data_IF_099308466721
#
_entry.id   IF_099308466721
#
_cell.length_a   1.000
_cell.length_b   1.000
_cell.length_c   1.000
_cell.angle_alpha   90.00
_cell.angle_beta   90.00
_cell.angle_gamma   90.00
#
_symmetry.space_group_name_H-M   'P 1'
#
loop_
_entity.id
_entity.type
_entity.pdbx_description
1 polymer ?
#
# COMPACT_ATOMS: atom_id res chain seq x y z
N UNK A 1 16.67 7.23 -6.01
CA UNK A 1 18.07 7.65 -5.52
C UNK A 1 19.01 7.08 -6.91
N UNK A 2 20.07 8.22 -6.89
CA UNK A 2 21.06 7.95 -8.18
C UNK A 2 22.08 6.54 -8.20
N UNK A 3 22.37 6.42 -7.03
CA UNK A 3 23.49 5.29 -6.03
C UNK A 3 23.33 4.78 -4.73
N UNK A 4 23.60 3.43 -4.51
CA UNK A 4 23.73 2.43 -3.21
C UNK A 4 24.06 4.01 -2.46
N UNK A 5 24.98 4.51 -2.17
CA UNK A 5 25.37 5.47 -1.02
C UNK A 5 24.12 6.65 -0.70
N UNK A 6 23.20 6.96 -1.04
CA UNK A 6 22.09 7.59 -1.11
C UNK A 6 20.87 6.81 -0.62
N UNK A 7 21.18 5.51 -1.30
CA UNK A 7 20.04 4.63 -0.51
C UNK A 7 20.18 4.38 0.96
N UNK A 8 21.68 4.03 1.50
CA UNK A 8 21.91 3.71 2.68
C UNK A 8 22.48 4.40 3.23
N UNK A 9 22.54 6.01 3.10
CA UNK A 9 21.92 6.98 3.88
C UNK A 9 20.63 7.22 4.30
N UNK A 10 19.35 7.03 3.31
CA UNK A 10 18.06 7.39 4.36
C UNK A 10 17.98 5.94 4.93
N UNK A 11 18.13 5.23 4.68
CA UNK A 11 17.72 3.86 5.49
C UNK A 11 18.40 3.69 6.86
N UNK A 12 19.57 4.35 6.99
CA UNK A 12 20.60 4.40 8.08
C UNK A 12 20.02 5.81 8.76
N UNK A 13 19.85 6.26 8.02
CA UNK A 13 18.99 7.68 8.78
C UNK A 13 17.09 7.61 9.94
N UNK A 14 16.79 6.10 8.84
CA UNK A 14 15.84 5.76 9.27
C UNK A 14 15.84 4.48 10.82
N UNK A 15 16.81 3.72 10.26
CA UNK A 15 16.82 2.39 11.16
C UNK A 15 17.14 2.86 12.50
N UNK A 16 18.15 3.74 13.37
CA UNK A 16 18.08 4.39 14.52
C UNK A 16 17.21 4.28 15.21
N UNK A 17 16.05 5.62 14.68
CA UNK A 17 14.75 5.82 15.37
C UNK A 17 13.67 4.31 15.61
N UNK A 18 13.91 4.19 14.23
CA UNK A 18 13.20 2.93 14.24
C UNK A 18 13.00 1.73 14.97
N UNK A 19 14.34 1.10 15.21
CA UNK A 19 15.11 0.28 16.51
C UNK A 19 14.65 0.53 17.55
N UNK A 20 14.98 1.90 17.58
CA UNK A 20 14.76 2.43 18.92
C UNK A 20 13.48 2.14 19.98
N UNK A 21 12.31 2.59 18.95
CA UNK A 21 10.83 2.65 18.98
C UNK A 21 10.22 1.42 18.51
N UNK A 22 10.99 0.00 18.25
CA UNK A 22 10.75 -1.36 18.23
C UNK A 22 11.00 -1.94 19.65
N UNK A 23 12.04 -1.04 20.25
CA UNK A 23 12.23 -2.10 21.37
C UNK A 23 11.83 -1.41 22.56
N UNK A 24 10.73 0.02 22.62
CA UNK A 24 10.25 0.59 23.19
C UNK A 24 8.33 -0.48 23.31
N UNK A 25 7.60 -0.49 22.25
CA UNK A 25 7.07 -1.63 21.47
C UNK A 25 7.54 -2.89 22.17
N UNK A 26 8.68 -3.61 21.85
CA UNK A 26 9.03 -5.30 22.95
C UNK A 26 8.82 -5.00 24.06
N UNK A 27 9.66 -4.20 24.65
CA UNK A 27 9.70 -4.06 26.22
C UNK A 27 7.83 -3.82 26.73
N UNK A 28 7.07 -2.99 26.04
CA UNK A 28 5.58 -2.96 26.32
C UNK A 28 5.21 -4.70 26.42
N UNK A 29 5.49 -5.04 25.03
CA UNK A 29 4.63 -6.70 24.71
C UNK A 29 5.16 -7.34 26.01
N UNK A 30 6.26 -7.40 26.40
CA UNK A 30 7.16 -8.04 27.63
C UNK A 30 6.63 -7.56 28.54
N UNK A 31 6.05 -6.65 29.01
CA UNK A 31 5.56 -6.30 30.10
C UNK A 31 3.95 -6.94 30.25
N UNK A 32 3.28 -7.14 29.28
CA UNK A 32 2.10 -7.59 29.35
C UNK A 32 2.25 -8.93 29.28
N UNK A 33 3.13 -9.44 28.97
CA UNK A 33 3.80 -11.43 28.84
C UNK A 33 3.39 -11.60 30.37
N UNK A 34 4.16 -10.68 31.05
CA UNK A 34 4.52 -11.10 32.45
C UNK A 34 3.57 -10.68 33.39
N UNK A 35 2.61 -9.61 32.93
CA UNK A 35 1.40 -9.61 33.81
C UNK A 35 0.41 -10.46 33.66
N UNK A 36 0.49 -10.70 32.54
CA UNK A 36 -0.65 -12.48 31.92
C UNK A 36 -0.11 -13.36 32.90
N UNK A 37 1.44 -13.57 33.80
CA UNK A 37 1.64 -14.56 34.23
C UNK A 37 2.64 -15.66 33.76
N UNK A 38 3.07 -15.08 32.46
CA UNK A 38 3.91 -16.03 31.57
C UNK A 38 5.59 -15.21 32.03
N UNK A 39 6.16 -16.01 31.70
CA UNK A 39 7.55 -16.35 32.11
C UNK A 39 8.50 -16.35 30.35
N UNK A 40 7.89 -16.57 29.52
CA UNK A 40 8.66 -16.58 28.30
C UNK A 40 9.25 -15.30 27.54
N UNK A 41 10.11 -15.33 26.97
CA UNK A 41 10.66 -14.02 25.93
C UNK A 41 9.86 -13.79 25.09
N UNK A 42 9.38 -13.19 24.15
CA UNK A 42 8.31 -12.61 22.96
C UNK A 42 9.67 -12.99 22.11
N UNK A 43 8.76 -13.84 20.99
CA UNK A 43 9.59 -14.32 19.65
C UNK A 43 8.79 -13.75 18.61
N UNK A 44 9.12 -13.76 17.46
CA UNK A 44 8.28 -13.30 16.37
C UNK A 44 7.45 -13.19 16.45
N UNK A 45 7.14 -14.42 16.28
CA UNK A 45 5.71 -15.46 16.01
C UNK A 45 4.67 -14.85 17.06
N UNK A 46 4.85 -14.73 18.16
CA UNK A 46 4.09 -13.78 19.65
C UNK A 46 3.53 -12.73 18.90
N UNK A 47 4.29 -11.90 18.27
CA UNK A 47 4.36 -10.26 18.12
C UNK A 47 3.00 -10.24 18.00
N UNK A 48 2.21 -10.73 17.05
CA UNK A 48 0.81 -9.90 16.58
C UNK A 48 -0.57 -10.24 17.51
N UNK A 49 0.06 -11.59 18.13
CA UNK A 49 -0.97 -11.85 19.45
C UNK A 49 -1.03 -11.11 19.99
N UNK A 50 0.11 -10.50 20.47
CA UNK A 50 0.26 -9.73 21.95
C UNK A 50 -0.02 -8.20 21.84
N UNK A 51 0.60 -7.77 20.54
CA UNK A 51 0.76 -6.09 20.03
C UNK A 51 -1.20 -5.84 19.84
N UNK A 52 -1.35 -6.38 19.70
CA UNK A 52 -3.42 -6.59 19.44
C UNK A 52 -4.00 -6.51 20.81
N UNK A 53 -3.59 -7.14 22.11
CA UNK A 53 -3.72 -6.89 23.26
C UNK A 53 -3.31 -5.61 23.65
N UNK A 54 -2.39 -5.34 23.88
CA UNK A 54 -1.40 -3.99 23.96
C UNK A 54 -2.24 -2.60 23.29
N UNK A 55 -2.40 -3.29 21.71
CA UNK A 55 -3.52 -2.04 21.18
C UNK A 55 -4.96 -1.78 21.73
N UNK A 56 -5.34 -2.93 21.81
CA UNK A 56 -6.71 -2.97 22.67
C UNK A 56 -7.12 -2.14 23.89
N UNK A 57 -5.42 -2.83 24.63
CA UNK A 57 -5.79 -2.13 26.77
C UNK A 57 -5.45 -0.87 26.75
N UNK A 58 -4.71 -0.30 25.38
CA UNK A 58 -4.28 1.34 24.99
C UNK A 58 -5.42 2.27 24.74
N UNK A 59 -6.08 1.88 23.51
CA UNK A 59 -7.16 2.62 22.53
C UNK A 59 -8.33 2.54 22.72
N UNK A 60 -8.69 0.88 23.34
CA UNK A 60 -9.81 0.70 23.19
C UNK A 60 -10.51 0.33 21.94
N UNK A 61 -9.75 -0.42 21.16
CA UNK A 61 -9.80 0.10 19.44
C UNK A 61 -9.70 -1.62 19.03
N UNK A 62 -10.34 -2.14 18.39
CA UNK A 62 -10.03 -3.46 17.59
C UNK A 62 -10.45 -2.98 16.15
N UNK A 63 -9.77 -3.57 15.11
CA UNK A 63 -10.24 -3.64 13.88
C UNK A 63 -11.12 -4.22 13.19
N UNK A 64 -11.77 -5.19 14.25
CA UNK A 64 -12.67 -5.56 14.21
C UNK A 64 -14.17 -4.90 13.97
N UNK A 65 -14.11 -3.80 15.17
CA UNK A 65 -15.04 -2.82 15.10
C UNK A 65 -15.59 -2.05 14.16
N UNK A 66 -14.33 -1.99 12.96
CA UNK A 66 -14.33 -1.20 12.25
C UNK A 66 -14.37 -1.81 10.72
N UNK A 67 -14.50 -3.42 10.40
CA UNK A 67 -14.87 -4.37 9.47
C UNK A 67 -16.17 -3.90 9.09
N UNK A 68 -17.03 -3.40 9.79
CA UNK A 68 -18.88 -3.69 9.40
C UNK A 68 -18.99 -2.67 8.71
N UNK A 69 -17.92 -1.57 8.71
CA UNK A 69 -18.14 -0.44 7.79
C UNK A 69 -17.70 -0.18 6.56
N UNK A 70 -16.70 -1.13 6.42
CA UNK A 70 -15.40 -1.19 5.26
C UNK A 70 -16.05 -2.74 3.84
N UNK A 71 -16.86 -2.44 4.11
CA UNK A 71 -17.41 -2.84 2.78
C UNK A 71 -17.09 -2.44 1.38
N UNK A 72 -16.34 -3.66 0.61
CA UNK A 72 -15.62 -3.48 -0.90
C UNK A 72 -16.64 -2.66 -1.52
N UNK A 73 -18.05 -2.77 -1.61
CA UNK A 73 -18.51 -1.38 -2.40
C UNK A 73 -18.39 -0.30 -2.02
N UNK A 74 -18.81 0.08 -0.49
CA UNK A 74 -18.49 1.35 -0.05
C UNK A 74 -16.93 1.82 0.23
N UNK A 75 -15.91 1.00 -0.13
CA UNK A 75 -14.26 1.20 -0.35
C UNK A 75 -14.56 1.61 -1.78
N UNK A 76 -14.62 0.55 -2.39
CA UNK A 76 -14.67 0.98 -4.03
C UNK A 76 -15.35 2.36 -4.66
N UNK A 77 -16.57 2.67 -4.25
CA UNK A 77 -17.39 3.61 -4.26
C UNK A 77 -16.47 5.02 -3.45
N UNK A 78 -15.91 5.04 -2.51
CA UNK A 78 -15.06 6.11 -2.07
C UNK A 78 -13.37 6.16 -2.78
N UNK A 79 -12.70 5.11 -3.56
CA UNK A 79 -12.00 5.30 -4.58
C UNK A 79 -12.52 5.85 -5.64
N UNK A 80 -13.51 5.86 -5.89
CA UNK A 80 -14.10 6.03 -7.77
C UNK A 80 -14.22 7.45 -6.86
N UNK A 81 -15.09 7.90 -6.10
CA UNK A 81 -15.24 9.50 -5.92
C UNK A 81 -14.19 10.36 -5.56
N UNK A 82 -13.62 9.64 -4.93
CA UNK A 82 -11.68 10.75 -4.49
C UNK A 82 -11.31 10.98 -6.43
N UNK A 83 -11.02 10.36 -7.16
CA UNK A 83 -10.65 9.97 -8.18
C UNK A 83 -11.42 11.17 -9.33
N UNK A 84 -13.10 11.12 -9.08
CA UNK A 84 -13.80 11.51 -9.55
C UNK A 84 -13.51 13.28 -9.18
N UNK A 85 -13.26 13.19 -7.87
CA UNK A 85 -12.86 14.67 -7.37
C UNK A 85 -11.96 15.56 -7.54
N UNK A 86 -10.73 14.61 -7.91
CA UNK A 86 -9.81 15.03 -8.19
C UNK A 86 -9.12 15.79 -9.61
N UNK A 87 -9.47 14.13 -10.45
CA UNK A 87 -9.06 14.60 -11.55
C UNK A 87 -9.97 14.82 -12.60
N UNK A 88 -11.56 14.47 -12.29
CA UNK A 88 -12.51 15.05 -13.63
C UNK A 88 -13.06 14.00 -14.56
N UNK A 89 -12.91 12.87 -13.92
CA UNK A 89 -13.05 11.78 -14.57
C UNK A 89 -14.28 10.98 -14.19
N UNK A 90 -14.99 10.12 -14.80
CA UNK A 90 -16.27 9.15 -13.85
C UNK A 90 -15.90 7.90 -14.23
N UNK A 91 -16.80 7.00 -13.66
CA UNK A 91 -16.40 5.71 -13.86
C UNK A 91 -17.84 5.10 -14.38
N UNK A 92 -17.97 4.40 -15.46
CA UNK A 92 -19.22 4.46 -16.24
C UNK A 92 -19.13 2.59 -16.19
N UNK A 93 -20.05 1.26 -15.08
CA UNK A 93 -20.01 -0.12 -15.35
C UNK A 93 -20.55 -0.35 -16.74
N UNK A 94 -19.63 -1.48 -17.13
CA UNK A 94 -19.74 -1.86 -18.74
C UNK A 94 -20.60 -3.52 -18.72
N UNK A 95 -21.47 -3.51 -18.72
CA UNK A 95 -22.50 -5.20 -18.86
C UNK A 95 -22.51 -5.81 -19.78
N UNK A 96 -21.09 -5.86 -20.93
CA UNK A 96 -20.88 -6.72 -21.72
C UNK A 96 -19.14 -6.03 -22.14
N UNK A 97 -18.26 -7.15 -21.84
CA UNK A 97 -16.91 -7.22 -21.81
C UNK A 97 -16.32 -8.62 -22.10
N UNK A 98 -15.39 -8.79 -22.97
CA UNK A 98 -14.45 -9.97 -22.44
C UNK A 98 -14.31 -10.00 -21.41
N UNK A 99 -14.11 -10.92 -20.76
CA UNK A 99 -13.82 -11.44 -19.03
C UNK A 99 -12.99 -13.12 -19.13
N UNK A 100 -11.83 -13.38 -18.46
CA UNK A 100 -11.36 -13.93 -18.22
C UNK A 100 -12.20 -15.12 -16.98
N UNK A 101 -13.16 -14.32 -16.07
CA UNK A 101 -13.71 -15.12 -14.76
C UNK A 101 -15.12 -13.94 -14.67
N UNK A 102 -15.42 -14.82 -14.11
CA UNK A 102 -16.96 -14.31 -14.07
C UNK A 102 -17.32 -12.92 -12.92
N UNK A 103 -16.09 -12.59 -12.05
CA UNK A 103 -16.37 -11.75 -10.78
C UNK A 103 -15.54 -10.80 -11.70
N UNK A 104 -15.02 -10.51 -12.48
CA UNK A 104 -14.20 -9.65 -13.26
C UNK A 104 -15.54 -8.70 -13.13
N UNK A 105 -15.04 -7.04 -13.14
CA UNK A 105 -15.88 -6.08 -13.54
C UNK A 105 -15.04 -5.31 -13.97
N UNK A 106 -15.29 -4.56 -15.18
CA UNK A 106 -15.45 -3.35 -16.43
C UNK A 106 -15.82 -2.38 -15.92
N UNK A 107 -14.97 -1.01 -16.20
CA UNK A 107 -15.73 0.08 -16.00
C UNK A 107 -15.01 0.80 -17.32
N UNK A 108 -15.75 1.64 -18.00
CA UNK A 108 -15.36 2.96 -18.82
C UNK A 108 -14.96 4.09 -18.28
N UNK A 109 -13.73 4.70 -18.23
CA UNK A 109 -13.35 6.14 -17.51
C UNK A 109 -13.20 6.84 -18.46
N UNK A 110 -14.21 7.66 -18.14
CA UNK A 110 -14.43 8.90 -18.82
C UNK A 110 -13.96 10.59 -18.62
N UNK A 111 -13.67 11.60 -19.25
CA UNK A 111 -13.69 13.00 -18.62
C UNK A 111 -14.85 13.65 -18.80
N UNK A 112 -14.58 14.53 -18.25
CA UNK A 112 -15.55 15.81 -18.22
C UNK A 112 -16.47 16.07 -19.25
N UNK A 113 -15.95 15.58 -20.64
CA UNK A 113 -16.32 15.79 -22.25
C UNK A 113 -17.39 14.62 -22.51
N UNK A 114 -17.10 13.32 -21.75
CA UNK A 114 -17.78 12.19 -21.75
C UNK A 114 -16.88 11.23 -22.74
N UNK A 115 -15.44 11.94 -23.00
CA UNK A 115 -14.69 11.05 -24.12
C UNK A 115 -13.84 10.15 -23.32
N UNK A 116 -13.61 8.98 -23.92
CA UNK A 116 -13.10 8.18 -23.68
C UNK A 116 -11.50 8.09 -23.17
N UNK A 117 -11.36 7.91 -21.49
CA UNK A 117 -9.65 8.10 -21.38
C UNK A 117 -9.41 6.37 -21.25
N UNK A 118 -10.00 5.53 -20.66
CA UNK A 118 -9.52 4.23 -20.72
C UNK A 118 -10.35 3.27 -20.35
N UNK A 119 -10.25 1.90 -19.97
CA UNK A 119 -10.79 0.73 -19.50
C UNK A 119 -10.28 0.72 -18.01
N UNK A 120 -10.97 0.56 -17.14
CA UNK A 120 -10.57 0.10 -15.71
C UNK A 120 -11.38 -1.39 -15.39
N UNK A 121 -10.60 -2.45 -15.17
CA UNK A 121 -11.21 -3.75 -15.06
C UNK A 121 -10.40 -3.79 -13.33
N UNK A 122 -11.34 -4.96 -12.43
CA UNK A 122 -11.28 -5.20 -11.20
C UNK A 122 -11.33 -6.87 -10.95
N UNK A 123 -10.31 -7.03 -10.49
CA UNK A 123 -10.26 -9.07 -10.02
C UNK A 123 -9.87 -9.00 -8.42
N UNK A 124 -11.17 -8.57 -7.87
CA UNK A 124 -10.74 -8.90 -6.36
C UNK A 124 -10.42 -9.52 -5.52
N UNK A 125 -11.09 -10.67 -6.28
CA UNK A 125 -11.65 -11.72 -4.85
C UNK A 125 -10.61 -12.87 -5.21
N UNK A 126 -9.83 -13.58 -4.00
CA UNK A 126 -9.24 -14.45 -3.96
C UNK A 126 -9.99 -15.62 -4.51
N UNK A 127 -8.92 -16.98 -5.59
CA UNK A 127 -9.31 -17.79 -5.85
C UNK A 127 -8.16 -18.87 -5.83
N UNK A 128 -8.21 -20.50 -5.98
CA UNK A 128 -7.12 -21.16 -6.06
C UNK A 128 -5.93 -20.57 -7.53
N UNK A 129 -6.48 -20.19 -8.93
CA UNK A 129 -6.04 -20.55 -9.26
C UNK A 129 -5.03 -18.79 -9.77
N UNK A 130 -5.20 -17.44 -8.50
CA UNK A 130 -4.21 -16.62 -8.44
C UNK A 130 -3.08 -16.76 -7.72
N UNK A 131 -2.51 -16.04 -8.36
CA UNK A 131 -1.03 -15.49 -7.02
C UNK A 131 -1.67 -14.49 -5.75
N UNK A 132 -0.86 -15.24 -4.71
CA UNK A 132 -1.35 -13.83 -3.33
C UNK A 132 -0.26 -12.40 -3.51
N UNK A 133 -1.18 -11.61 -2.79
CA UNK A 133 -0.43 -10.26 -2.55
C UNK A 133 -1.83 -9.07 -3.78
N UNK A 134 -1.48 -8.03 -4.14
CA UNK A 134 -2.07 -7.62 -4.74
C UNK A 134 -1.17 -6.71 -5.90
N UNK A 135 -1.90 -6.43 -7.17
CA UNK A 135 -1.05 -5.80 -8.09
C UNK A 135 -2.03 -4.95 -9.18
N UNK A 136 -1.12 -3.91 -9.70
CA UNK A 136 -1.85 -3.16 -11.32
C UNK A 136 -0.86 -4.17 -12.22
N UNK A 137 -2.03 -4.34 -13.32
CA UNK A 137 -1.37 -4.52 -14.32
C UNK A 137 -2.19 -3.88 -15.68
N UNK A 138 -1.83 -3.46 -17.07
CA UNK A 138 -2.46 -3.14 -18.19
C UNK A 138 -2.43 -4.21 -19.46
N UNK A 139 -3.35 -4.61 -19.82
CA UNK A 139 -3.93 -5.30 -21.11
C UNK A 139 -2.85 -4.37 -22.15
N UNK A 140 -3.15 -2.85 -22.07
CA UNK A 140 -2.67 -1.93 -23.19
C UNK A 140 -2.54 -1.04 -22.16
N UNK A 141 -1.19 -0.65 -22.79
CA UNK A 141 -0.50 0.94 -22.68
C UNK A 141 -0.95 2.06 -23.40
N UNK A 142 -1.47 3.39 -22.30
CA UNK A 142 -1.53 4.29 -23.27
C UNK A 142 -0.47 4.52 -24.31
N UNK A 143 -0.73 5.04 -25.22
CA UNK A 143 0.19 5.87 -26.42
C UNK A 143 -0.28 6.89 -27.38
N UNK A 144 0.81 7.57 -28.25
CA UNK A 144 -0.04 8.20 -29.39
C UNK A 144 0.65 7.74 -30.51
N UNK A 145 1.59 7.68 -30.56
CA UNK A 145 2.89 7.38 -31.82
C UNK A 145 2.05 6.85 -32.80
N UNK A 146 1.26 5.84 -32.38
CA UNK A 146 0.68 5.21 -34.21
C UNK A 146 -0.90 5.36 -34.11
N UNK A 147 -1.13 6.52 -33.52
CA UNK A 147 -2.70 7.11 -33.25
C UNK A 147 -3.09 6.63 -31.78
N UNK A 148 -4.02 7.26 -31.14
CA UNK A 148 -4.11 7.88 -29.73
C UNK A 148 -4.96 6.20 -29.44
N UNK A 149 -4.08 4.87 -28.56
CA UNK A 149 -4.31 4.04 -27.87
C UNK A 149 -4.57 4.47 -26.25
N UNK A 150 -6.06 4.00 -26.19
CA UNK A 150 -6.35 3.84 -24.85
C UNK A 150 -6.47 2.65 -23.50
N UNK A 151 -5.31 2.94 -22.45
CA UNK A 151 -4.95 1.81 -21.43
C UNK A 151 -6.28 1.35 -21.24
N UNK A 152 -5.81 0.26 -21.06
CA UNK A 152 -6.91 -1.11 -20.23
C UNK A 152 -5.54 -1.81 -19.08
N UNK A 153 -6.33 -1.38 -17.72
CA UNK A 153 -5.81 -1.47 -16.73
C UNK A 153 -6.26 -1.98 -16.16
N UNK A 154 -5.67 -3.22 -14.69
CA UNK A 154 -6.48 -4.20 -14.24
C UNK A 154 -5.69 -4.06 -12.76
N UNK A 155 -6.63 -3.76 -11.63
CA UNK A 155 -6.14 -4.42 -10.03
C UNK A 155 -6.60 -5.76 -9.68
N UNK A 156 -5.80 -5.99 -9.29
CA UNK A 156 -6.14 -7.45 -8.72
C UNK A 156 -5.55 -7.07 -7.38
N UNK A 157 -6.17 -7.98 -6.84
CA UNK A 157 -6.94 -8.20 -5.31
C UNK A 157 -7.05 -9.69 -5.07
N UNK A 158 -6.58 -10.06 -3.49
CA UNK A 158 -6.89 -11.49 -2.65
C UNK A 158 -8.26 -11.34 -1.39
N UNK A 159 -9.13 -10.65 -1.83
CA UNK A 159 -10.14 -10.32 -0.81
C UNK A 159 -11.29 -11.52 -0.69
N UNK A 160 -11.16 -11.77 0.70
CA UNK A 160 -12.24 -12.67 0.58
C UNK A 160 -13.65 -12.80 0.05
N UNK A 161 -14.36 -13.90 -0.37
CA UNK A 161 -15.86 -13.82 -1.31
C UNK A 161 -16.82 -13.45 -0.37
N UNK A 162 -17.58 -12.66 -0.41
CA UNK A 162 -19.25 -12.45 0.14
C UNK A 162 -19.32 -13.98 0.72
N UNK A 163 -20.05 -13.96 1.61
CA UNK A 163 -21.18 -15.43 1.99
C UNK A 163 -22.63 -15.15 1.47
N UNK A 164 -23.43 -15.71 1.84
CA UNK A 164 -24.83 -15.26 1.55
C UNK A 164 -25.48 -14.49 2.14
N UNK A 165 -24.69 -14.08 3.38
CA UNK A 165 -25.66 -13.40 4.82
C UNK A 165 -24.77 -12.50 4.80
N UNK A 166 -23.44 -12.10 4.48
CA UNK A 166 -22.46 -11.19 4.68
C UNK A 166 -21.82 -10.37 3.18
N UNK A 167 -22.07 -9.11 3.11
CA UNK A 167 -21.04 -8.77 1.56
C UNK A 167 -19.57 -8.66 2.14
N UNK A 168 -18.51 -9.02 1.23
CA UNK A 168 -18.06 -8.88 1.46
C UNK A 168 -17.30 -8.02 2.35
N UNK A 169 -16.68 -7.43 3.85
CA UNK A 169 -15.95 -6.85 4.39
C UNK A 169 -14.55 -6.62 4.52
N UNK A 170 -14.30 -6.02 4.23
CA UNK A 170 -12.49 -5.56 3.73
C UNK A 170 -11.88 -5.66 5.40
N UNK A 171 -10.37 -5.80 6.15
CA UNK A 171 -9.89 -5.27 7.16
C UNK A 171 -9.62 -3.44 6.47
N UNK A 172 -9.02 -2.75 7.50
CA UNK A 172 -8.77 -1.75 7.15
C UNK A 172 -7.10 -2.19 6.37
N UNK A 173 -6.51 -2.90 6.58
CA UNK A 173 -5.42 -3.00 5.62
C UNK A 173 -5.61 -3.17 4.30
N UNK A 174 -6.79 -3.81 3.90
CA UNK A 174 -7.34 -4.65 2.50
C UNK A 174 -7.71 -3.47 2.13
N UNK A 175 -8.33 -2.22 3.10
CA UNK A 175 -9.07 -1.09 2.60
C UNK A 175 -7.83 -0.46 1.52
N UNK A 176 -6.73 -0.22 2.52
CA UNK A 176 -5.60 0.37 2.18
C UNK A 176 -4.92 0.05 1.02
N UNK A 177 -4.75 -1.29 0.71
CA UNK A 177 -4.67 -1.97 -0.28
C UNK A 177 -5.11 -1.49 -1.84
N UNK A 178 -6.61 -1.54 -1.77
CA UNK A 178 -7.32 -1.40 -2.25
C UNK A 178 -7.20 0.04 -3.22
N UNK A 179 -7.09 1.09 -2.00
CA UNK A 179 -6.61 2.38 -2.36
C UNK A 179 -4.89 2.47 -3.45
N UNK A 180 -4.34 2.03 -3.05
CA UNK A 180 -3.03 1.87 -3.29
C UNK A 180 -2.76 1.08 -4.85
N UNK A 181 -3.55 -0.24 -4.91
CA UNK A 181 -3.64 -0.35 -6.14
C UNK A 181 -4.09 0.10 -7.38
N UNK A 182 -5.21 0.93 -6.77
CA UNK A 182 -6.04 2.07 -7.49
C UNK A 182 -5.16 3.06 -7.84
N UNK A 183 -4.22 3.68 -6.98
CA UNK A 183 -3.25 4.58 -7.33
C UNK A 183 -2.41 4.01 -8.56
N UNK A 184 -2.06 3.15 -8.51
CA UNK A 184 -1.03 2.45 -9.62
C UNK A 184 -2.68 2.51 -11.33
N UNK A 185 -3.52 2.01 -10.34
CA UNK A 185 -4.37 2.10 -11.66
C UNK A 185 -4.92 3.57 -12.54
N UNK A 186 -4.73 4.58 -11.56
CA UNK A 186 -4.72 5.67 -12.02
C UNK A 186 -3.55 6.56 -12.92
N UNK A 187 -2.54 6.00 -12.35
CA UNK A 187 -0.98 6.01 -13.36
C UNK A 187 -0.72 5.98 -14.47
N UNK A 188 -1.91 4.47 -14.46
CA UNK A 188 -1.81 3.78 -16.03
C UNK A 188 -2.68 4.71 -16.78
N UNK A 189 -4.00 5.04 -16.18
CA UNK A 189 -5.23 5.50 -16.88
C UNK A 189 -4.92 6.85 -17.22
N UNK A 190 -4.32 7.69 -16.61
CA UNK A 190 -4.26 8.85 -16.73
C UNK A 190 -3.01 9.41 -17.49
N UNK A 191 -2.41 8.32 -17.61
CA UNK A 191 -1.54 8.78 -18.81
C UNK A 191 -1.15 9.40 -19.97
N UNK A 192 -0.76 9.86 -20.34
CA UNK A 192 -0.90 10.98 -21.64
C UNK A 192 0.71 11.26 -22.30
N UNK A 193 0.98 9.90 -22.95
CA UNK A 193 2.84 10.04 -23.42
C UNK A 193 2.72 9.93 -24.80
N UNK A 194 3.69 10.03 -25.75
CA UNK A 194 3.87 9.32 -26.93
C UNK A 194 4.14 8.14 -27.11
N UNK A 195 4.75 7.57 -26.21
CA UNK A 195 5.55 6.18 -26.52
C UNK A 195 4.86 5.15 -25.66
N UNK A 196 4.31 4.01 -25.71
CA UNK A 196 4.05 3.41 -24.82
C UNK A 196 4.82 3.18 -23.17
N UNK A 197 6.68 2.58 -24.05
CA UNK A 197 7.38 2.54 -22.85
C UNK A 197 7.96 3.65 -22.05
N UNK A 198 6.96 4.57 -21.96
CA UNK A 198 6.72 5.72 -21.18
C UNK A 198 5.67 5.68 -20.38
N UNK A 199 4.51 5.00 -20.58
CA UNK A 199 3.29 5.08 -20.42
C UNK A 199 3.02 4.55 -18.96
N UNK A 200 2.54 4.98 -17.74
CA UNK A 200 1.94 4.46 -16.30
C UNK A 200 3.14 4.15 -15.44
N UNK A 201 2.89 3.05 -15.31
CA UNK A 201 4.02 2.50 -14.05
C UNK A 201 5.61 2.00 -14.73
N UNK A 202 5.62 2.08 -16.44
CA UNK A 202 7.21 2.95 -16.95
C UNK A 202 8.11 3.77 -16.64
N UNK A 203 8.18 3.46 -15.45
CA UNK A 203 8.80 4.54 -14.68
C UNK A 203 9.90 4.59 -13.78
N UNK A 204 10.82 5.17 -13.63
CA UNK A 204 12.27 4.48 -12.14
C UNK A 204 11.48 3.92 -10.92
N UNK A 205 11.83 2.96 -10.47
CA UNK A 205 11.24 2.10 -9.65
C UNK A 205 11.20 2.41 -7.96
N UNK A 206 12.13 3.69 -8.03
CA UNK A 206 11.84 4.61 -6.45
C UNK A 206 11.10 5.97 -6.69
N UNK A 207 10.14 5.71 -7.78
CA UNK A 207 9.11 6.46 -8.12
C UNK A 207 8.00 5.84 -7.98
N UNK A 208 7.50 4.75 -8.59
CA UNK A 208 6.15 4.10 -9.41
C UNK A 208 5.74 3.48 -7.79
N UNK A 209 6.05 3.77 -7.02
CA UNK A 209 5.38 3.23 -5.52
C UNK A 209 4.57 4.65 -4.99
N UNK A 210 5.00 6.01 -5.87
CA UNK A 210 4.47 7.06 -5.44
C UNK A 210 3.19 7.98 -5.35
N UNK A 211 2.65 7.06 -6.67
CA UNK A 211 1.12 7.43 -7.14
C UNK A 211 0.00 6.31 -6.03
N UNK A 212 0.33 5.62 -6.14
CA UNK A 212 -0.32 4.43 -5.08
C UNK A 212 -0.50 5.04 -3.76
N UNK A 213 1.19 5.36 -3.06
CA UNK A 213 1.17 5.61 -1.85
C UNK A 213 0.15 6.44 -1.53
N UNK A 214 0.63 8.14 -2.64
CA UNK A 214 -0.22 8.95 -2.39
C UNK A 214 -2.07 8.78 -2.50
N UNK A 215 -2.42 7.89 -2.62
CA UNK A 215 -4.13 7.48 -2.95
C UNK A 215 -4.66 6.74 -1.68
N UNK A 216 -3.28 6.38 -0.89
CA UNK A 216 -3.53 5.96 0.45
C UNK A 216 -3.86 7.21 1.56
N UNK A 217 -3.55 8.16 1.47
CA UNK A 217 -3.81 9.25 2.13
C UNK A 217 -5.14 9.59 2.36
N UNK A 218 -5.83 9.10 1.09
CA UNK A 218 -7.73 9.82 1.36
C UNK A 218 -8.23 8.62 1.90
N UNK A 219 -7.88 7.51 2.21
CA UNK A 219 -8.58 6.63 2.61
C UNK A 219 -8.06 6.28 4.16
N UNK A 220 -7.36 6.91 4.40
CA UNK A 220 -6.44 7.18 6.16
C UNK A 220 -7.48 8.48 6.57
N UNK A 221 -7.61 9.20 5.77
CA UNK A 221 -8.62 10.46 6.63
C UNK A 221 -9.64 10.53 6.49
N UNK A 222 -10.00 10.69 8.19
CA UNK A 222 -11.30 10.86 9.01
C UNK A 222 -12.48 11.51 8.25
N UNK A 223 -11.98 12.37 6.76
CA UNK A 223 -13.01 12.82 6.03
C UNK A 223 -13.53 11.91 5.28
N UNK A 224 -12.64 10.96 4.30
CA UNK A 224 -13.62 10.01 3.26
C UNK A 224 -13.97 9.06 4.07
N UNK A 225 -13.57 8.72 4.99
CA UNK A 225 -14.08 7.65 6.11
C UNK A 225 -15.29 8.02 6.73
N UNK A 226 -15.71 9.10 7.27
CA UNK A 226 -16.91 9.91 7.79
C UNK A 226 -18.01 9.67 6.57
N UNK A 227 -17.37 9.82 5.06
CA UNK A 227 -18.68 9.87 3.98
C UNK A 227 -19.06 8.53 3.77
N UNK A 228 -18.28 7.82 3.56
CA UNK A 228 -17.76 6.08 2.95
C UNK A 228 -18.19 5.22 3.69
N UNK A 229 -17.47 5.65 4.88
CA UNK A 229 -17.54 4.06 5.95
C UNK A 229 -18.66 3.48 6.59
N UNK A 230 -19.74 3.52 5.65
CA UNK A 230 -21.11 2.91 6.22
C UNK A 230 -21.55 1.22 6.33
N UNK A 231 -22.20 1.30 7.46
CA UNK A 231 -22.41 -0.01 8.19
C UNK A 231 -23.23 -0.77 7.46
N UNK A 232 -22.74 -1.93 6.77
CA UNK A 232 -23.14 -2.59 5.72
C UNK A 232 -24.87 -2.96 6.10
N UNK A 233 -25.51 -3.77 6.90
CA UNK A 233 -26.74 -3.78 7.52
C UNK A 233 -27.61 -2.54 7.48
N UNK A 234 -26.86 -1.64 8.37
CA UNK A 234 -27.89 -0.32 8.83
C UNK A 234 -27.84 0.87 7.80
N UNK A 235 -26.76 0.92 7.00
CA UNK A 235 -26.21 2.14 6.23
C UNK A 235 -25.75 3.95 7.47
N UNK A 236 -25.80 3.41 8.82
CA UNK A 236 -25.49 4.39 9.19
C UNK A 236 -23.90 4.42 9.36
N UNK A 237 -23.46 5.68 9.58
CA UNK A 237 -22.00 6.40 9.25
C UNK A 237 -21.35 5.65 10.21
N UNK A 238 -19.86 5.68 10.48
CA UNK A 238 -18.81 4.87 11.07
C UNK A 238 -19.04 6.15 12.77
N UNK A 239 -19.14 5.73 13.88
CA UNK A 239 -19.40 6.74 15.04
C UNK A 239 -17.80 7.31 15.44
N UNK A 240 -18.32 8.34 15.52
CA UNK A 240 -17.52 9.69 15.35
C UNK A 240 -16.11 8.95 16.59
N UNK A 241 -16.43 8.44 17.65
CA UNK A 241 -15.56 7.58 18.70
C UNK A 241 -15.02 6.78 18.42
N UNK A 242 -15.07 5.66 17.60
CA UNK A 242 -14.45 5.15 16.89
C UNK A 242 -13.26 5.67 15.91
N UNK A 243 -13.51 6.56 15.29
CA UNK A 243 -12.54 7.16 14.26
C UNK A 243 -11.56 7.70 14.94
N UNK A 244 -12.05 8.62 16.38
CA UNK A 244 -11.30 9.11 17.12
C UNK A 244 -10.33 8.35 17.95
N UNK A 245 -10.99 7.01 18.21
CA UNK A 245 -10.04 5.61 18.32
C UNK A 245 -9.05 5.57 17.41
N UNK A 246 -9.38 5.11 16.53
CA UNK A 246 -9.09 4.92 15.24
C UNK A 246 -7.18 6.29 14.94
N UNK A 247 -7.76 7.05 15.10
CA UNK A 247 -6.40 8.29 15.04
C UNK A 247 -5.56 7.86 15.90
N UNK A 248 -5.96 7.96 17.28
CA UNK A 248 -4.94 7.84 18.33
C UNK A 248 -3.79 6.72 18.10
N UNK A 249 -4.74 5.54 17.30
CA UNK A 249 -3.38 4.05 17.48
C UNK A 249 -2.80 4.13 16.03
N UNK A 250 -2.86 5.39 14.82
CA UNK A 250 -2.33 5.66 13.71
C UNK A 250 -1.02 5.00 13.79
N UNK A 251 0.09 5.41 14.71
CA UNK A 251 0.90 5.16 15.11
C UNK A 251 1.17 4.13 15.52
N UNK A 252 0.92 3.42 16.03
CA UNK A 252 0.93 1.81 16.86
C UNK A 252 1.73 1.12 16.08
N UNK A 253 2.56 0.10 16.83
CA UNK A 253 3.60 -0.94 15.85
C UNK A 253 4.20 -0.42 14.83
N UNK A 254 4.49 1.14 14.51
CA UNK A 254 5.32 1.66 13.50
C UNK A 254 6.69 1.22 13.73
N UNK A 255 7.36 1.32 15.26
CA UNK A 255 9.07 0.51 15.61
C UNK A 255 8.84 -0.38 14.39
N UNK A 256 7.83 -1.23 14.74
CA UNK A 256 7.58 -2.93 14.14
C UNK A 256 7.97 -2.41 12.79
N UNK A 257 7.05 -2.00 11.96
CA UNK A 257 6.52 -2.28 11.04
C UNK A 257 7.72 -1.65 10.34
N UNK A 258 8.28 -0.55 10.73
CA UNK A 258 9.66 0.37 10.09
C UNK A 258 10.72 -0.31 10.12
N UNK A 259 10.57 -1.20 11.43
CA UNK A 259 12.17 -2.06 11.15
C UNK A 259 12.16 -3.58 10.38
N UNK A 260 11.07 -4.25 10.30
CA UNK A 260 10.64 -5.14 9.25
C UNK A 260 11.16 -5.07 7.72
N UNK A 261 10.52 -3.76 7.65
CA UNK A 261 10.44 -3.36 6.60
C UNK A 261 11.98 -2.56 5.75
N UNK A 262 12.29 -2.22 6.63
CA UNK A 262 13.86 -1.68 6.42
C UNK A 262 15.04 -3.33 6.12
N UNK A 263 14.97 -4.04 7.22
CA UNK A 263 15.61 -5.48 7.49
C UNK A 263 15.45 -5.90 6.02
N UNK A 264 14.20 -5.69 4.96
CA UNK A 264 13.95 -6.21 4.09
C UNK A 264 14.86 -6.07 3.20
N UNK A 265 14.95 -4.11 2.94
CA UNK A 265 15.47 -3.21 2.23
C UNK A 265 17.34 -3.38 1.88
N UNK A 266 17.64 -3.86 3.40
CA UNK A 266 18.98 -3.85 3.79
C UNK A 266 19.28 -5.49 2.97
N UNK A 267 18.28 -6.67 3.20
CA UNK A 267 18.78 -7.65 2.49
C UNK A 267 18.29 -7.46 0.82
N UNK A 268 17.87 -7.19 0.51
CA UNK A 268 17.74 -6.84 -0.88
C UNK A 268 19.25 -6.09 -1.37
N UNK A 269 19.49 -5.03 -1.20
CA UNK A 269 20.70 -3.99 -1.10
C UNK A 269 21.81 -5.23 -0.64
N UNK A 270 21.64 -5.84 0.22
CA UNK A 270 23.38 -6.87 0.12
C UNK A 270 23.20 -8.03 -0.21
N UNK A 271 22.25 -8.42 -1.00
CA UNK A 271 21.87 -10.16 -1.77
C UNK A 271 22.94 -8.93 -3.53
N UNK A 272 21.97 -8.14 -4.17
CA UNK A 272 22.04 -7.54 -5.19
C UNK A 272 23.43 -6.63 -5.36
N UNK A 273 24.44 -6.41 -3.95
CA UNK A 273 25.59 -5.99 -3.86
C UNK A 273 26.91 -6.76 -3.76
N UNK A 274 26.92 -8.48 -3.30
CA UNK A 274 27.38 -9.15 -3.60
C UNK A 274 27.92 -9.66 -4.49
N UNK A 275 29.04 -9.38 -4.33
CA UNK A 275 30.42 -10.03 -5.69
C UNK A 275 30.60 -11.91 -5.31
N UNK A 276 30.37 -12.29 -4.16
CA UNK A 276 30.42 -13.50 -3.98
C UNK A 276 29.46 -14.55 -3.86
N UNK A 277 29.50 -15.43 -4.45
CA UNK A 277 28.96 -16.81 -4.34
C UNK A 277 28.58 -17.07 -2.92
N UNK A 278 27.15 -16.93 -2.40
CA UNK A 278 26.74 -17.72 -1.51
C UNK A 278 26.33 -18.98 -1.86
N UNK A 279 26.82 -19.79 -0.47
CA UNK A 279 26.25 -21.08 -0.60
C UNK A 279 25.21 -21.24 0.73
N UNK A 280 25.41 -20.51 2.04
CA UNK A 280 24.53 -21.08 3.05
C UNK A 280 23.84 -19.13 3.56
N UNK A 281 22.24 -19.26 2.57
CA UNK A 281 21.69 -18.27 2.55
C UNK A 281 21.32 -17.81 4.33
N UNK A 282 20.85 -18.91 5.25
CA UNK A 282 20.60 -18.11 6.34
C UNK A 282 21.54 -17.90 6.84
N UNK A 283 23.25 -18.23 6.71
CA UNK A 283 24.46 -17.78 7.10
C UNK A 283 24.42 -16.33 6.77
N UNK A 284 24.21 -16.26 5.73
CA UNK A 284 24.01 -14.56 4.97
C UNK A 284 23.25 -13.70 5.42
N UNK A 285 22.12 -14.24 5.68
CA UNK A 285 21.28 -13.63 6.30
C UNK A 285 21.23 -12.91 7.73
N UNK A 286 21.68 -13.64 8.77
CA UNK A 286 22.29 -14.17 10.27
C UNK A 286 23.41 -12.80 10.35
N UNK A 287 24.17 -12.97 9.22
CA UNK A 287 25.18 -12.34 9.53
C UNK A 287 24.95 -10.53 9.01
N UNK A 288 24.00 -10.42 8.12
CA UNK A 288 23.38 -9.08 8.31
C UNK A 288 22.81 -8.48 9.18
N UNK A 289 21.83 -8.99 9.50
CA UNK A 289 20.95 -9.08 10.59
C UNK A 289 21.81 -8.46 11.96
N UNK A 290 22.86 -9.77 12.25
CA UNK A 290 23.57 -9.09 13.65
C UNK A 290 24.72 -8.12 13.42
N UNK A 291 24.82 -7.32 12.01
CA UNK A 291 25.29 -5.98 11.48
C UNK A 291 24.71 -5.14 11.91
N UNK A 292 23.42 -5.39 11.59
CA UNK A 292 22.96 -3.93 11.75
C UNK A 292 22.33 -4.28 13.09
N UNK A 293 22.23 -5.26 13.86
CA UNK A 293 21.96 -5.10 15.63
C UNK A 293 20.33 -5.09 15.09
N UNK A 294 19.75 -6.02 14.06
CA UNK A 294 18.58 -5.88 14.35
C UNK A 294 17.98 -6.49 15.85
N UNK A 295 17.19 -5.94 16.36
CA UNK A 295 15.95 -6.99 17.47
C UNK A 295 15.59 -8.45 16.96
N UNK A 296 16.12 -9.12 18.00
CA UNK A 296 15.81 -10.98 17.72
C UNK A 296 13.85 -11.04 17.78
N UNK A 297 13.09 -10.39 18.28
CA UNK A 297 12.01 -9.98 18.87
C UNK A 297 11.10 -9.67 17.17
N UNK A 298 12.13 -9.00 16.11
CA UNK A 298 11.47 -8.86 15.22
C UNK A 298 11.89 -9.59 14.18
N UNK A 299 11.48 -9.96 12.95
CA UNK A 299 11.81 -10.93 11.67
C UNK A 299 12.15 -9.59 10.86
N UNK A 300 12.20 -10.08 9.36
CA UNK A 300 12.53 -9.17 8.42
C UNK A 300 11.14 -9.53 7.26
N UNK A 301 10.81 -8.85 7.24
CA UNK A 301 9.44 -8.91 6.16
C UNK A 301 9.30 -9.96 5.66
N UNK A 302 10.26 -10.40 4.67
CA UNK A 302 10.83 -11.41 3.76
C UNK A 302 12.27 -11.88 4.06
N UNK A 303 12.28 -13.36 4.05
CA UNK A 303 13.14 -14.18 4.11
C UNK A 303 13.54 -14.11 2.25
N UNK A 304 14.84 -15.10 2.42
CA UNK A 304 15.36 -14.92 1.05
C UNK A 304 15.00 -15.60 0.15
N UNK A 305 14.42 -16.92 0.80
CA UNK A 305 13.81 -18.13 -0.55
C UNK A 305 12.35 -17.46 -0.53
N UNK A 306 12.00 -16.85 -0.12
CA UNK A 306 9.85 -16.24 -0.90
C UNK A 306 9.94 -14.90 -1.12
N UNK A 307 11.09 -13.93 -1.14
CA UNK A 307 10.95 -12.27 -1.21
C UNK A 307 11.18 -12.30 -3.08
N UNK A 308 10.11 -12.28 -3.46
CA UNK A 308 9.50 -12.54 -4.91
C UNK A 308 9.89 -11.34 -5.55
N UNK A 309 9.21 -9.83 -4.71
CA UNK A 309 9.71 -8.70 -5.22
C UNK A 309 10.87 -8.31 -5.62
N UNK A 310 11.95 -9.00 -5.30
CA UNK A 310 13.80 -8.79 -5.53
C UNK A 310 14.21 -9.63 -6.31
N UNK A 311 13.18 -10.77 -6.25
CA UNK A 311 13.99 -11.70 -7.51
C UNK A 311 13.20 -12.30 -8.68
N UNK A 312 11.82 -12.19 -8.53
CA UNK A 312 11.35 -12.17 -10.24
C UNK A 312 10.02 -10.76 -10.18
N UNK A 313 9.90 -9.44 -8.80
CA UNK A 313 8.74 -8.64 -8.73
C UNK A 313 9.97 -7.71 -9.59
N UNK A 314 10.45 -7.66 -10.05
CA UNK A 314 11.56 -6.59 -10.73
C UNK A 314 11.45 -5.09 -10.01
N UNK A 315 12.00 -5.38 -8.29
CA UNK A 315 12.80 -4.51 -7.35
C UNK A 315 13.76 -4.54 -6.95
N UNK A 316 14.52 -5.31 -7.82
CA UNK A 316 15.95 -6.15 -7.60
C UNK A 316 17.03 -4.93 -7.12
N UNK A 317 17.45 -4.55 -6.14
CA UNK A 317 18.35 -3.57 -5.72
C UNK A 317 17.27 -2.32 -5.87
N UNK A 318 16.01 -2.39 -5.09
CA UNK A 318 15.28 -1.02 -5.77
C UNK A 318 13.77 -1.47 -4.16
N UNK A 319 14.17 -2.43 -3.26
CA UNK A 319 13.01 -2.83 -2.18
C UNK A 319 12.77 -1.41 -1.43
N UNK A 320 14.24 -0.72 -1.31
CA UNK A 320 14.21 0.70 -0.82
C UNK A 320 12.72 1.64 -1.01
N UNK A 321 12.54 1.58 -2.46
CA UNK A 321 11.65 2.51 -3.14
C UNK A 321 10.21 2.73 -2.42
N UNK A 322 9.65 1.91 -1.76
CA UNK A 322 8.44 1.69 -1.15
C UNK A 322 8.71 3.55 -0.01
N UNK A 323 10.04 3.31 0.49
CA UNK A 323 10.26 4.48 1.98
C UNK A 323 10.82 6.00 1.14
N UNK A 324 11.25 5.35 -0.18
CA UNK A 324 11.63 6.63 -0.95
C UNK A 324 10.74 7.12 -0.99
N UNK A 325 9.40 6.80 -1.98
CA UNK A 325 8.18 7.06 -2.60
C UNK A 325 7.35 7.73 -1.47
N UNK A 326 6.94 7.07 -0.24
CA UNK A 326 7.17 7.71 1.34
C UNK A 326 7.56 8.71 1.48
N UNK A 327 8.68 9.29 1.64
CA UNK A 327 9.13 10.71 1.49
C UNK A 327 8.71 12.08 0.60
N UNK A 328 8.63 11.36 -1.02
CA UNK A 328 7.79 12.12 -1.61
C UNK A 328 6.14 12.19 -1.54
N UNK A 329 5.95 10.88 -1.17
CA UNK A 329 3.99 10.85 -0.95
C UNK A 329 3.69 12.13 0.55
N UNK A 330 4.30 12.09 1.53
CA UNK A 330 3.68 12.62 2.80
C UNK A 330 4.74 14.49 2.21
N UNK A 331 5.60 14.77 1.49
CA UNK A 331 5.85 16.13 1.27
C UNK A 331 4.61 16.43 0.12
N UNK A 332 4.22 15.97 -0.35
CA UNK A 332 3.00 16.25 -1.71
C UNK A 332 1.74 16.04 -1.19
N UNK A 333 1.63 15.20 0.34
CA UNK A 333 -0.02 15.34 0.68
C UNK A 333 -0.31 16.98 1.47
N UNK A 334 1.35 17.19 2.28
CA UNK A 334 1.17 18.21 3.40
C UNK A 334 0.22 19.21 2.11
N UNK A 335 0.74 19.24 1.09
CA UNK A 335 -0.14 20.60 0.37
C UNK A 335 -1.26 20.56 0.32
N UNK A 336 -2.33 19.01 0.76
CA UNK A 336 -3.90 18.67 0.61
C UNK A 336 -4.20 19.02 2.01
N UNK A 337 -3.50 18.83 3.00
CA UNK A 337 -3.70 19.36 4.09
C UNK A 337 -4.07 20.59 4.25
N UNK A 338 -3.19 21.21 3.75
CA UNK A 338 -3.59 22.61 3.84
C UNK A 338 -4.35 23.39 3.16
N UNK A 339 -4.39 23.10 1.64
CA UNK A 339 -5.27 23.57 1.05
C UNK A 339 -6.80 22.71 0.60
N UNK A 340 -7.22 21.71 1.70
CA UNK A 340 -7.99 21.06 1.10
C UNK A 340 -8.28 19.75 0.05
N UNK A 341 -8.48 18.65 1.03
CA UNK A 341 -8.25 17.14 0.22
C UNK A 341 -8.55 16.95 -0.82
N UNK A 342 -9.36 17.60 -1.35
CA UNK A 342 -9.65 18.05 -2.75
C UNK A 342 -9.39 19.00 -3.78
N UNK A 343 -8.31 19.75 -3.50
CA UNK A 343 -7.92 21.26 -4.07
C UNK A 343 -7.18 20.48 -5.38
N UNK A 344 -7.76 20.84 -6.76
CA UNK A 344 -7.56 20.62 -7.76
C UNK A 344 -5.28 21.25 -8.18
N UNK A 345 -5.38 22.60 -8.02
CA UNK A 345 -3.86 22.68 -8.08
C UNK A 345 -2.77 22.14 -7.43
N UNK A 346 -3.13 21.40 -6.21
CA UNK A 346 -2.60 20.61 -5.27
C UNK A 346 -1.91 19.16 -6.29
N UNK A 347 -3.04 18.87 -7.52
CA UNK A 347 -2.55 17.42 -8.57
C UNK A 347 -1.22 17.87 -8.88
N UNK A 348 -0.92 18.97 -9.50
CA UNK A 348 0.63 19.41 -9.58
C UNK A 348 1.55 18.34 -9.25
N UNK A 349 1.47 18.28 -7.81
CA UNK A 349 2.76 17.40 -7.33
C UNK A 349 2.43 15.86 -7.83
N UNK A 350 1.48 15.46 -8.06
CA UNK A 350 1.44 13.79 -8.08
C UNK A 350 1.70 13.53 -9.91
N UNK A 351 1.10 14.58 -10.36
CA UNK A 351 0.73 14.20 -12.17
C UNK A 351 2.12 14.73 -12.90
N UNK A 352 2.85 15.70 -12.35
CA UNK A 352 3.71 16.32 -12.78
C UNK A 352 5.05 16.43 -12.20
N UNK A 353 5.82 15.50 -10.83
CA UNK A 353 7.05 15.60 -10.16
C UNK A 353 7.90 15.85 -10.50
N UNK A 354 8.42 15.68 -12.04
CA UNK A 354 9.77 15.56 -12.00
C UNK A 354 9.50 16.21 -14.33
N UNK A 355 9.22 17.87 -13.73
CA UNK A 355 10.40 18.47 -14.86
C UNK A 355 11.27 18.75 -14.08
N UNK A 356 12.23 17.76 -13.66
CA UNK A 356 13.39 18.52 -13.75
C UNK A 356 13.85 19.84 -14.24
N UNK A 357 13.91 20.71 -14.08
CA UNK A 357 14.37 21.88 -14.68
C UNK A 357 15.89 21.70 -14.71
N UNK A 358 16.39 20.92 -16.01
CA UNK A 358 17.69 21.38 -16.41
C UNK A 358 18.47 22.69 -16.39
#
# INVERSE_FOLDING_TARGET
AENKKNVLELLDNVWEPATNRAQEEIDEIQNLIQKEGNNFKLKPWDWWYYSEKVRKSKFDYSEEDMRPYLSLENIQKAAFTTAERLFDIKFKAMKKFPKYHEEIKAYKVLDNNNKIVGIFLTDYFARPSKQGGAWMTSYQDQSKNKGIKHPIVINVCNFPKPTKDKPTLLSFEQAITLFHEFGHGLHGLLSNVTYPSLSGTSVPRDYVEFPSQMMENWIRSPKVLKEFALHYETGKKIPQDLLKKYEKCQKFNQGFATTEYLAASYLDLAWHSNNRKIIDINKFEQKLFKSLKKPNEIDSRYGSTYFNHIFSGGYSSSYYSYMWSEVLDSSAFEVFEKKGLFHKLSLIHISEPTRLRR
#
